data_IF_597837838155
#
_entry.id   IF_597837838155
#
_cell.length_a   1.000
_cell.length_b   1.000
_cell.length_c   1.000
_cell.angle_alpha   90.00
_cell.angle_beta   90.00
_cell.angle_gamma   90.00
#
_symmetry.space_group_name_H-M   'P 1'
#
loop_
_entity.id
_entity.type
_entity.pdbx_description
1 polymer ?
#
# COMPACT_ATOMS: atom_id res chain seq x y z
N UNK A 1 -8.78 -1.74 22.57
CA UNK A 1 -9.51 -0.86 21.94
C UNK A 1 -8.33 0.44 22.18
N UNK A 2 -8.23 1.11 23.57
CA UNK A 2 -7.89 2.18 23.88
C UNK A 2 -5.75 2.61 23.85
N UNK A 3 -5.46 0.84 23.78
CA UNK A 3 -4.06 1.44 23.11
C UNK A 3 -3.49 1.30 21.41
N UNK A 4 -4.56 0.50 21.09
CA UNK A 4 -4.78 0.75 19.37
C UNK A 4 -5.00 2.01 18.59
N UNK A 5 -6.25 2.92 19.16
CA UNK A 5 -6.07 4.20 19.01
C UNK A 5 -5.51 5.06 19.33
N UNK A 6 -4.45 5.02 20.58
CA UNK A 6 -3.27 5.55 20.43
C UNK A 6 -2.16 5.65 19.54
N UNK A 7 -1.75 3.81 19.55
CA UNK A 7 -0.82 3.85 18.42
C UNK A 7 -1.35 4.54 16.87
N UNK A 8 -2.24 4.07 16.30
CA UNK A 8 -3.25 5.39 14.88
C UNK A 8 -2.95 6.61 15.55
N UNK A 9 -3.41 7.29 16.49
CA UNK A 9 -3.24 8.96 16.85
C UNK A 9 -1.59 9.11 16.56
N UNK A 10 -0.70 8.36 17.22
CA UNK A 10 0.56 8.82 17.36
C UNK A 10 1.19 8.67 15.84
N UNK A 11 0.48 7.67 15.05
CA UNK A 11 1.27 7.32 13.51
C UNK A 11 0.16 8.41 12.94
N UNK A 12 -0.84 9.27 13.11
CA UNK A 12 -1.25 10.21 12.25
C UNK A 12 -0.65 11.59 12.99
N UNK A 13 -0.23 12.00 14.15
CA UNK A 13 0.52 12.85 14.79
C UNK A 13 1.87 12.94 13.88
N UNK A 14 2.86 11.75 13.76
CA UNK A 14 3.52 11.85 12.72
C UNK A 14 3.93 11.74 11.63
N UNK A 15 2.96 11.39 10.78
CA UNK A 15 2.20 11.53 9.55
C UNK A 15 1.89 13.22 8.85
N UNK A 16 1.24 13.94 9.85
CA UNK A 16 0.74 15.08 9.59
C UNK A 16 1.47 16.41 10.07
N UNK A 17 3.10 16.06 10.62
CA UNK A 17 3.59 17.07 10.73
C UNK A 17 3.78 18.13 9.13
N UNK A 18 4.01 19.19 9.51
CA UNK A 18 3.82 19.95 8.16
C UNK A 18 5.92 19.44 7.49
N UNK A 19 5.75 19.02 6.79
CA UNK A 19 7.01 19.15 5.62
C UNK A 19 7.31 20.75 5.60
N UNK A 20 8.69 21.44 5.51
CA UNK A 20 9.01 22.62 5.18
C UNK A 20 8.20 23.29 4.17
N UNK A 21 7.82 24.29 3.82
CA UNK A 21 7.29 25.16 2.61
C UNK A 21 7.87 24.78 1.38
N UNK A 22 7.24 23.99 0.48
CA UNK A 22 7.74 23.78 -1.05
C UNK A 22 7.55 25.08 -2.03
N UNK A 23 8.22 25.65 -2.47
CA UNK A 23 8.49 26.29 -3.92
C UNK A 23 7.91 25.87 -4.88
N UNK A 24 6.99 25.81 -5.58
CA UNK A 24 6.55 25.46 -7.05
C UNK A 24 7.42 25.98 -8.01
N UNK A 25 8.96 24.97 -8.55
CA UNK A 25 9.44 24.62 -9.49
C UNK A 25 10.42 23.46 -9.77
N UNK A 26 9.85 22.44 -10.71
CA UNK A 26 10.31 21.10 -10.96
C UNK A 26 11.41 20.62 -10.91
N UNK A 27 11.33 19.46 -10.08
CA UNK A 27 12.05 18.04 -10.31
C UNK A 27 12.74 17.93 -8.95
N UNK A 28 12.26 16.96 -7.93
CA UNK A 28 12.51 16.12 -6.85
C UNK A 28 13.88 15.72 -7.13
N UNK A 29 14.84 16.23 -6.57
CA UNK A 29 16.35 15.22 -6.84
C UNK A 29 16.18 14.69 -5.19
N UNK A 30 16.50 13.27 -5.41
CA UNK A 30 17.06 12.24 -4.62
C UNK A 30 18.15 12.54 -3.69
N UNK A 31 18.85 12.37 -2.95
CA UNK A 31 20.14 12.70 -2.01
C UNK A 31 20.54 11.79 -1.58
N UNK A 32 20.24 10.30 -1.55
CA UNK A 32 20.45 9.22 -1.26
C UNK A 32 20.18 8.19 -1.88
N UNK A 33 19.26 7.27 -1.67
CA UNK A 33 18.77 6.13 -2.60
C UNK A 33 17.32 6.50 -2.97
N UNK A 34 16.73 6.03 -4.59
CA UNK A 34 15.56 6.36 -5.25
C UNK A 34 14.37 5.23 -4.48
N UNK A 35 13.08 5.85 -4.48
CA UNK A 35 12.42 4.85 -3.79
C UNK A 35 12.23 3.53 -4.58
N UNK A 36 12.64 3.87 -6.15
CA UNK A 36 12.89 2.50 -6.89
C UNK A 36 13.64 1.51 -6.56
N UNK A 37 14.77 2.24 -6.26
CA UNK A 37 15.83 1.33 -5.67
C UNK A 37 15.61 0.11 -4.48
N UNK A 38 14.43 0.64 -3.49
CA UNK A 38 14.37 0.19 -2.81
C UNK A 38 12.87 -0.52 -2.54
N UNK A 39 12.00 -0.36 -4.03
CA UNK A 39 10.51 -0.11 -3.62
C UNK A 39 10.40 -1.88 -2.98
N UNK A 40 11.14 -2.77 -4.22
CA UNK A 40 11.12 -4.28 -4.58
C UNK A 40 10.91 -5.22 -3.13
N UNK A 41 11.77 -4.53 -1.82
CA UNK A 41 12.10 -4.69 -0.60
C UNK A 41 10.53 -4.30 0.29
N UNK A 42 10.43 -2.75 0.06
CA UNK A 42 8.91 -1.76 0.86
C UNK A 42 8.15 -2.83 0.19
N UNK A 43 7.36 -3.09 -0.69
CA UNK A 43 6.64 -3.70 -0.91
C UNK A 43 6.45 -5.48 -0.63
N UNK A 44 7.70 -5.85 -0.46
CA UNK A 44 7.94 -7.87 0.23
C UNK A 44 7.66 -7.41 1.61
N UNK A 45 8.03 -6.61 2.69
CA UNK A 45 7.92 -6.06 3.88
C UNK A 45 6.34 -6.23 4.51
N UNK A 46 5.53 -4.89 3.14
CA UNK A 46 3.90 -4.52 3.76
C UNK A 46 3.84 -6.31 3.25
N UNK A 47 3.77 -6.70 2.04
CA UNK A 47 2.64 -8.14 1.57
C UNK A 47 3.33 -9.03 3.12
N UNK A 48 4.26 -8.98 3.49
CA UNK A 48 4.48 -9.97 4.95
C UNK A 48 3.63 -9.85 5.95
N UNK A 49 3.83 -8.41 6.28
CA UNK A 49 2.92 -7.38 7.06
C UNK A 49 1.64 -7.74 7.66
N UNK A 50 1.06 -7.36 6.38
CA UNK A 50 -0.55 -7.92 5.66
C UNK A 50 -0.80 -8.91 5.76
N UNK A 51 -0.33 -10.29 5.27
CA UNK A 51 -0.67 -11.53 5.55
C UNK A 51 -0.78 -12.13 7.08
N UNK A 52 0.53 -11.54 7.59
CA UNK A 52 0.66 -11.57 9.06
C UNK A 52 -0.62 -11.72 9.84
N UNK A 53 -1.07 -9.96 9.46
CA UNK A 53 -1.70 -9.53 10.44
C UNK A 53 -3.50 -9.63 10.27
N UNK A 54 -3.90 -10.28 8.58
CA UNK A 54 -5.20 -10.70 8.16
C UNK A 54 -4.73 -12.33 9.13
N UNK A 55 -4.05 -13.23 8.76
CA UNK A 55 -4.28 -14.21 9.17
C UNK A 55 -3.93 -14.41 10.86
N UNK A 56 -3.68 -13.67 11.21
CA UNK A 56 -3.43 -14.24 13.29
C UNK A 56 -4.68 -13.20 13.48
N UNK A 57 -5.57 -11.79 13.04
CA UNK A 57 -6.14 -11.36 13.35
C UNK A 57 -7.72 -11.73 13.08
N UNK A 58 -7.66 -12.17 11.15
CA UNK A 58 -9.17 -11.98 11.16
C UNK A 58 -9.93 -13.16 10.91
N UNK A 59 -9.15 -14.38 12.59
CA UNK A 59 -9.43 -16.18 13.23
C UNK A 59 -10.01 -16.66 11.47
N UNK A 60 -8.93 -16.72 10.28
CA UNK A 60 -9.24 -17.74 9.44
C UNK A 60 -9.09 -19.03 9.96
N UNK A 61 -10.03 -20.15 9.52
CA UNK A 61 -10.05 -21.48 9.58
C UNK A 61 -8.86 -21.85 9.17
N UNK A 62 -8.51 -21.16 7.62
CA UNK A 62 -6.95 -22.30 6.76
C UNK A 62 -6.25 -20.56 6.77
N UNK A 63 -5.12 -20.78 8.09
CA UNK A 63 -4.33 -19.68 7.97
C UNK A 63 -3.03 -19.65 6.87
N UNK A 64 -3.14 -21.15 6.30
CA UNK A 64 -2.06 -21.10 5.55
C UNK A 64 -2.59 -20.66 4.03
N UNK A 65 -4.00 -20.83 3.81
CA UNK A 65 -4.48 -19.86 2.70
C UNK A 65 -4.45 -18.40 2.88
N UNK A 66 -5.23 -18.34 3.99
CA UNK A 66 -5.06 -16.79 4.05
C UNK A 66 -3.99 -16.16 3.94
N UNK A 67 -2.79 -16.57 4.48
CA UNK A 67 -1.48 -16.07 4.04
C UNK A 67 -1.20 -15.78 2.32
N UNK A 68 -1.09 -17.02 1.84
CA UNK A 68 -0.63 -16.83 0.37
C UNK A 68 -1.75 -16.16 -0.28
N UNK A 69 -3.17 -16.14 0.31
CA UNK A 69 -4.03 -15.38 -0.93
C UNK A 69 -3.69 -13.47 -0.64
N UNK A 70 -3.77 -13.61 0.51
CA UNK A 70 -3.23 -12.23 1.23
C UNK A 70 -2.18 -11.61 0.19
N UNK A 71 -0.84 -12.74 0.23
CA UNK A 71 0.45 -12.36 -0.37
C UNK A 71 0.00 -12.09 -2.12
N UNK A 72 -0.52 -12.91 -2.28
CA UNK A 72 -0.66 -12.94 -3.90
C UNK A 72 -1.51 -11.51 -4.28
N UNK A 73 -2.67 -11.27 -3.59
CA UNK A 73 -3.62 -10.13 -3.85
C UNK A 73 -2.70 -8.52 -4.03
N UNK A 74 -2.04 -8.74 -2.58
CA UNK A 74 -0.88 -7.71 -2.65
C UNK A 74 0.20 -7.66 -3.73
N UNK A 75 0.91 -8.84 -4.31
CA UNK A 75 1.47 -8.41 -5.18
C UNK A 75 1.04 -8.25 -6.51
N UNK A 76 -0.01 -8.50 -6.93
CA UNK A 76 -0.67 -8.39 -8.00
C UNK A 76 -1.28 -6.71 -7.59
N UNK A 77 -2.01 -5.98 -6.88
CA UNK A 77 -2.45 -4.65 -6.46
C UNK A 77 -1.16 -3.88 -7.04
N UNK A 78 -0.20 -4.07 -6.46
CA UNK A 78 1.01 -3.52 -6.63
C UNK A 78 1.68 -3.13 -8.28
N UNK A 79 1.71 -4.48 -8.62
CA UNK A 79 2.12 -4.70 -10.07
C UNK A 79 0.47 -4.27 -11.02
N UNK A 80 -0.27 -4.25 -10.53
CA UNK A 80 -1.69 -3.91 -11.69
C UNK A 80 -1.11 -2.28 -11.71
N UNK A 81 -0.48 -1.41 -11.50
CA UNK A 81 -0.53 0.18 -12.03
C UNK A 81 0.48 0.15 -13.53
N UNK A 82 1.40 -1.31 -12.90
CA UNK A 82 2.66 -0.91 -13.95
C UNK A 82 2.10 -1.90 -15.40
N UNK A 83 0.97 -2.94 -15.21
CA UNK A 83 1.00 -3.22 -15.95
C UNK A 83 -0.72 -2.46 -17.17
N UNK A 84 -1.29 -1.47 -16.42
CA UNK A 84 -2.06 -1.11 -16.44
C UNK A 84 -1.39 -0.07 -17.28
N UNK A 85 -0.05 1.06 -16.97
CA UNK A 85 0.57 1.68 -17.88
C UNK A 85 0.90 1.12 -18.93
N UNK A 86 1.62 -0.55 -19.31
CA UNK A 86 2.13 -1.04 -19.99
C UNK A 86 0.85 -1.03 -21.51
N UNK A 87 -0.21 -1.41 -20.81
CA UNK A 87 -1.37 -1.57 -21.80
C UNK A 87 -1.74 0.06 -22.60
N UNK A 88 -1.93 0.73 -21.21
CA UNK A 88 -2.23 2.19 -22.24
C UNK A 88 -1.23 2.47 -23.25
N UNK A 89 0.05 2.86 -22.84
CA UNK A 89 1.24 3.19 -23.60
C UNK A 89 1.14 2.24 -25.05
N UNK A 90 0.77 0.80 -25.05
CA UNK A 90 0.54 0.11 -26.38
C UNK A 90 -0.32 0.51 -27.01
N UNK A 91 -1.62 1.02 -26.80
CA UNK A 91 -3.19 1.25 -26.95
C UNK A 91 -3.12 2.60 -27.53
N UNK A 92 -1.90 3.67 -27.38
CA UNK A 92 -1.99 4.91 -27.58
C UNK A 92 -3.18 5.53 -26.56
N UNK A 93 -3.55 5.25 -25.55
CA UNK A 93 -4.77 5.72 -24.61
C UNK A 93 -3.97 7.12 -23.80
N UNK A 94 -3.33 8.20 -24.59
CA UNK A 94 -2.73 9.38 -23.93
C UNK A 94 -3.32 9.70 -22.90
N UNK A 95 -4.14 9.91 -22.93
CA UNK A 95 -4.95 10.51 -21.07
C UNK A 95 -5.06 9.78 -20.09
N UNK A 96 -4.87 8.48 -19.75
CA UNK A 96 -5.04 7.42 -19.55
C UNK A 96 -2.82 7.58 -19.13
N UNK A 97 -2.17 7.16 -20.12
CA UNK A 97 -0.31 7.49 -20.06
C UNK A 97 -0.24 8.29 -18.85
N UNK A 98 -0.67 9.49 -19.14
CA UNK A 98 -0.90 11.09 -19.05
C UNK A 98 -1.26 11.00 -17.32
N UNK A 99 -1.89 10.53 -17.01
CA UNK A 99 -2.36 10.36 -15.71
C UNK A 99 -2.00 9.59 -14.94
N UNK A 100 -1.19 8.22 -16.00
CA UNK A 100 -0.23 7.46 -15.11
C UNK A 100 1.20 7.48 -14.67
N UNK A 101 1.33 8.79 -15.71
CA UNK A 101 2.67 9.38 -15.63
C UNK A 101 3.39 10.11 -14.43
N UNK A 102 2.41 10.08 -12.69
CA UNK A 102 2.55 10.12 -12.05
C UNK A 102 3.87 9.97 -11.37
N UNK A 103 4.60 9.94 -10.30
CA UNK A 103 5.58 8.68 -10.09
C UNK A 103 5.41 7.55 -9.13
N UNK A 104 4.53 6.58 -9.60
CA UNK A 104 3.64 5.30 -9.17
C UNK A 104 4.72 4.09 -8.33
N UNK A 105 6.13 4.66 -8.27
CA UNK A 105 6.69 4.15 -7.55
C UNK A 105 7.31 4.54 -6.19
N UNK A 106 6.30 5.85 -5.68
CA UNK A 106 6.65 6.44 -4.65
C UNK A 106 5.02 6.02 -3.83
N UNK A 107 5.45 5.57 -2.32
CA UNK A 107 4.33 4.89 -1.84
C UNK A 107 3.44 6.08 -1.17
N UNK A 108 1.62 6.23 -1.71
CA UNK A 108 0.73 6.88 -1.27
C UNK A 108 -0.11 6.91 -1.46
N UNK A 109 -0.94 7.93 -1.82
CA UNK A 109 -2.86 7.54 -1.90
C UNK A 109 -2.92 7.18 -3.33
N UNK A 110 -2.41 6.94 -3.88
CA UNK A 110 -2.52 6.13 -4.77
C UNK A 110 -2.23 4.78 -4.89
N UNK A 111 -1.26 4.30 -4.25
CA UNK A 111 -0.76 2.85 -3.86
C UNK A 111 -2.42 2.18 -3.01
N UNK A 112 -2.40 3.15 -2.05
CA UNK A 112 -3.75 2.84 -1.23
C UNK A 112 -5.49 2.72 -2.49
N UNK A 113 -5.15 3.91 -3.16
CA UNK A 113 -6.54 3.27 -3.87
C UNK A 113 -6.39 2.20 -5.06
N UNK A 114 -5.26 1.82 -5.52
CA UNK A 114 -5.15 0.73 -5.75
C UNK A 114 -5.33 -0.84 -5.39
N UNK A 115 -4.92 -0.84 -4.06
CA UNK A 115 -5.07 -1.92 -3.08
C UNK A 115 -6.52 -1.83 -2.73
N UNK A 116 -7.54 -0.75 -2.46
CA UNK A 116 -8.52 -0.78 -2.12
C UNK A 116 -9.43 -1.17 -3.71
N UNK A 117 -9.14 -1.40 -4.78
CA UNK A 117 -9.64 -1.33 -6.34
C UNK A 117 -9.32 -2.86 -5.87
N UNK A 118 -8.08 -3.13 -6.15
CA UNK A 118 -7.66 -4.62 -6.40
C UNK A 118 -7.57 -5.57 -5.37
N UNK A 119 -7.05 -5.79 -4.44
CA UNK A 119 -5.87 -5.78 -2.95
C UNK A 119 -7.53 -6.38 -2.58
N UNK A 120 -8.40 -5.56 -1.66
CA UNK A 120 -9.70 -6.02 -0.50
C UNK A 120 -10.60 -6.58 -1.30
N UNK A 121 -11.08 -6.89 -2.79
CA UNK A 121 -12.57 -7.47 -3.03
C UNK A 121 -11.90 -8.89 -3.42
N UNK A 122 -10.45 -8.60 -4.29
CA UNK A 122 -9.67 -10.28 -4.43
C UNK A 122 -9.75 -11.07 -2.64
N UNK A 123 -9.23 -10.31 -1.81
CA UNK A 123 -8.69 -11.22 -0.23
C UNK A 123 -9.86 -11.35 0.17
N UNK A 124 -11.35 -10.59 0.60
CA UNK A 124 -11.84 -10.28 0.98
C UNK A 124 -13.09 -11.69 0.32
N UNK A 125 -13.54 -11.47 -1.32
CA UNK A 125 -13.94 -12.64 -2.29
C UNK A 125 -14.07 -13.63 -1.64
N UNK A 126 -12.46 -14.36 -1.25
CA UNK A 126 -11.99 -15.07 -1.31
C UNK A 126 -11.72 -15.83 0.35
N UNK A 127 -11.63 -14.65 1.11
CA UNK A 127 -11.89 -15.48 2.69
C UNK A 127 -12.90 -15.22 3.15
N UNK A 128 -13.82 -14.30 2.88
CA UNK A 128 -15.22 -14.60 3.57
C UNK A 128 -15.86 -15.98 3.85
N UNK A 129 -15.49 -16.94 3.15
CA UNK A 129 -15.84 -18.12 3.10
C UNK A 129 -15.25 -19.02 4.35
N UNK A 130 -13.75 -18.43 4.91
CA UNK A 130 -12.96 -18.98 5.46
C UNK A 130 -12.65 -18.29 6.92
N UNK A 131 -13.72 -17.31 7.26
CA UNK A 131 -13.83 -16.96 8.27
C UNK A 131 -15.71 -16.68 9.09
N UNK A 132 -15.56 -16.67 10.39
CA UNK A 132 -17.18 -16.99 11.15
C UNK A 132 -17.65 -15.69 10.94
N UNK A 133 -16.88 -14.15 11.10
CA UNK A 133 -17.35 -13.41 10.86
C UNK A 133 -16.14 -12.07 10.11
N UNK A 134 -17.39 -11.80 8.61
CA UNK A 134 -17.19 -11.16 8.22
C UNK A 134 -17.47 -9.93 8.16
N UNK A 135 -17.71 -9.80 8.98
CA UNK A 135 -17.67 -7.59 9.13
C UNK A 135 -16.49 -7.50 9.70
N UNK A 136 -16.04 -8.53 11.06
CA UNK A 136 -14.51 -8.22 11.12
C UNK A 136 -13.76 -8.20 10.37
N UNK A 137 -13.31 -9.33 9.18
CA UNK A 137 -12.63 -9.83 7.88
C UNK A 137 -12.26 -8.27 7.61
N UNK A 138 -14.21 -7.75 6.90
CA UNK A 138 -14.05 -6.42 6.19
C UNK A 138 -12.90 -5.10 7.27
N UNK A 139 -12.92 -4.98 8.33
CA UNK A 139 -12.48 -4.03 9.10
C UNK A 139 -10.84 -4.08 9.27
N UNK A 140 -10.35 -5.77 9.38
CA UNK A 140 -9.01 -5.74 9.17
C UNK A 140 -8.81 -5.81 7.91
N UNK A 141 -9.03 -5.76 6.91
CA UNK A 141 -8.09 -5.35 6.03
C UNK A 141 -8.36 -4.32 5.98
N UNK A 142 -8.96 -3.41 5.30
CA UNK A 142 -8.69 -1.87 5.51
C UNK A 142 -7.84 -1.52 6.21
N UNK A 143 -8.29 -1.95 7.72
CA UNK A 143 -7.52 -1.69 8.76
C UNK A 143 -5.35 -2.15 8.24
N UNK A 144 -5.18 -2.97 8.16
CA UNK A 144 -4.13 -3.71 7.78
C UNK A 144 -3.38 -2.80 6.61
N UNK A 145 -4.59 -2.61 5.16
CA UNK A 145 -4.04 -1.69 4.20
C UNK A 145 -3.49 -0.47 4.29
N UNK A 146 -4.66 0.58 5.53
CA UNK A 146 -4.05 1.67 5.69
C UNK A 146 -2.71 2.02 6.51
N UNK A 147 -2.83 1.04 7.20
CA UNK A 147 -1.70 1.05 8.26
C UNK A 147 -0.03 0.83 7.37
N UNK A 148 -0.24 -0.29 7.04
CA UNK A 148 1.01 -0.92 5.51
C UNK A 148 1.58 0.14 4.88
N UNK A 149 0.49 0.84 4.27
CA UNK A 149 0.40 1.62 3.49
C UNK A 149 1.26 2.95 4.02
N UNK A 150 0.83 3.07 5.11
CA UNK A 150 1.40 4.12 6.04
C UNK A 150 2.71 3.86 7.02
N UNK A 151 2.87 2.58 7.17
CA UNK A 151 4.31 2.21 7.04
C UNK A 151 4.79 2.41 6.07
N UNK A 152 4.76 1.89 5.22
CA UNK A 152 5.71 1.64 3.88
C UNK A 152 6.21 3.17 3.12
N UNK A 153 4.96 4.11 3.41
CA UNK A 153 5.34 5.87 3.57
C UNK A 153 6.12 6.09 4.40
N UNK A 154 6.52 5.49 5.66
CA UNK A 154 7.15 6.27 6.60
C UNK A 154 8.68 5.62 6.24
N UNK A 155 8.78 4.40 5.97
CA UNK A 155 9.86 3.94 5.53
C UNK A 155 10.74 4.35 4.27
N UNK A 156 10.07 4.73 3.28
CA UNK A 156 9.85 5.23 2.22
C UNK A 156 10.78 6.88 2.82
N UNK A 157 10.01 7.76 3.14
CA UNK A 157 10.69 8.95 3.72
C UNK A 157 11.82 8.96 4.37
N UNK A 158 12.19 7.79 5.47
CA UNK A 158 12.99 7.83 5.84
C UNK A 158 14.30 7.11 4.97
N UNK A 159 14.40 6.65 4.31
CA UNK A 159 15.39 6.18 3.47
C UNK A 159 15.78 6.70 1.91
N UNK A 160 14.80 7.45 1.75
CA UNK A 160 15.08 8.33 0.60
C UNK A 160 14.59 9.84 0.85
N UNK A 161 15.81 10.17 1.49
CA UNK A 161 16.02 12.23 0.97
C UNK A 161 15.91 12.35 0.02
N UNK A 162 15.51 13.49 0.00
CA UNK A 162 15.42 14.33 -1.11
C UNK A 162 14.54 15.87 -1.07
N UNK A 163 14.87 16.92 -1.94
CA UNK A 163 14.66 18.32 -2.09
C UNK A 163 13.99 18.65 -3.05
N UNK A 164 13.17 19.69 -2.89
CA UNK A 164 12.60 19.88 -4.19
C UNK A 164 13.71 21.15 -5.32
#
# INVERSE_FOLDING_TARGET
>A
MRRALFIIFVILVVFFTPSPTVHANSSWQWLTVRPCDVLLLILALIALMEAGVVTRFARVLDARKSFVVVLLANAVSHLFPYGLRMLACWHKFRCVCKALDAPYYTVGTYSLIMTAVVELPAVYFVLRRLVDDTRRLGWILVLANISSTLVAAGVERLLCHGHW
#
